data_IF_462023128684
#
_entry.id   IF_462023128684
#
_cell.length_a   1.000
_cell.length_b   1.000
_cell.length_c   1.000
_cell.angle_alpha   90.00
_cell.angle_beta   90.00
_cell.angle_gamma   90.00
#
_symmetry.space_group_name_H-M   'P 1'
#
loop_
_entity.id
_entity.type
_entity.pdbx_description
1 polymer ?
#
# COMPACT_ATOMS: atom_id res chain seq x y z
N UNK A 1 3.14 -29.92 -9.69
CA UNK A 1 3.31 -28.14 -9.52
C UNK A 1 1.27 -27.73 -9.12
N UNK A 2 0.48 -28.44 -9.75
CA UNK A 2 -0.55 -28.44 -8.83
C UNK A 2 -0.89 -28.69 -7.53
N UNK A 3 -0.21 -30.00 -7.30
CA UNK A 3 0.29 -30.78 -5.78
C UNK A 3 0.34 -29.88 -5.07
N UNK A 4 1.55 -28.50 -5.20
CA UNK A 4 2.34 -27.82 -4.58
C UNK A 4 1.15 -26.66 -3.96
N UNK A 5 0.68 -26.06 -4.77
CA UNK A 5 -0.72 -25.33 -4.80
C UNK A 5 -2.08 -25.81 -3.91
N UNK A 6 -2.00 -27.70 -4.38
CA UNK A 6 -3.15 -27.56 -3.05
C UNK A 6 -2.40 -28.45 -1.69
N UNK A 7 -1.81 -28.23 -1.48
CA UNK A 7 -0.72 -28.38 -0.56
C UNK A 7 -0.50 -27.12 0.31
N UNK A 8 -0.44 -26.05 -0.13
CA UNK A 8 -0.04 -25.20 0.10
C UNK A 8 -1.59 -24.09 0.43
N UNK A 9 -2.80 -24.60 -0.11
CA UNK A 9 -4.13 -24.13 -0.06
C UNK A 9 -4.72 -25.08 1.05
N UNK A 10 -4.34 -26.35 1.62
CA UNK A 10 -5.18 -27.23 2.42
C UNK A 10 -4.46 -26.81 3.90
N UNK A 11 -2.80 -26.61 3.40
CA UNK A 11 -1.85 -25.91 4.65
C UNK A 11 -2.96 -24.08 5.31
N UNK A 12 -3.39 -23.20 4.50
CA UNK A 12 -4.36 -22.49 4.28
C UNK A 12 -5.58 -22.79 5.45
N UNK A 13 -6.29 -24.01 4.96
CA UNK A 13 -7.27 -24.41 5.40
C UNK A 13 -7.07 -25.09 6.53
N UNK A 14 -6.31 -25.82 7.25
CA UNK A 14 -5.75 -25.87 8.30
C UNK A 14 -5.72 -25.02 9.35
N UNK A 15 -4.95 -24.07 9.09
CA UNK A 15 -5.55 -23.08 10.33
C UNK A 15 -6.93 -21.92 10.36
N UNK A 16 -7.78 -22.53 9.64
CA UNK A 16 -9.38 -22.07 9.68
C UNK A 16 -10.16 -23.03 10.34
N UNK A 17 -9.85 -24.67 11.07
CA UNK A 17 -10.34 -25.22 11.82
C UNK A 17 -9.89 -25.52 12.41
N UNK A 18 -10.07 -25.19 14.06
CA UNK A 18 -9.03 -25.37 14.75
C UNK A 18 -9.32 -24.72 16.73
N UNK A 19 -10.36 -25.24 17.46
CA UNK A 19 -11.11 -24.75 18.40
C UNK A 19 -9.89 -23.91 19.38
N UNK A 20 -10.85 -22.93 20.15
CA UNK A 20 -10.37 -22.16 21.21
C UNK A 20 -9.11 -22.24 22.39
N UNK A 21 -8.20 -22.09 22.00
CA UNK A 21 -7.83 -21.01 22.99
C UNK A 21 -7.31 -19.72 23.12
N UNK A 22 -7.73 -18.73 23.78
CA UNK A 22 -7.01 -17.39 23.55
C UNK A 22 -5.79 -17.21 24.14
N UNK A 23 -4.84 -17.52 23.30
CA UNK A 23 -3.87 -17.15 23.07
C UNK A 23 -3.48 -15.37 23.94
N UNK A 24 -2.59 -15.40 25.01
CA UNK A 24 -2.25 -13.93 25.66
C UNK A 24 -2.13 -12.95 24.28
N UNK A 25 -2.05 -11.67 24.48
CA UNK A 25 -1.59 -10.72 23.80
C UNK A 25 -0.02 -10.74 23.72
N UNK A 26 0.78 -11.26 22.36
CA UNK A 26 1.84 -11.12 22.35
C UNK A 26 2.92 -10.15 22.79
N UNK A 27 3.86 -10.25 23.35
CA UNK A 27 4.66 -9.14 23.91
C UNK A 27 5.72 -8.35 22.61
N UNK A 28 5.93 -6.95 22.99
CA UNK A 28 6.82 -6.24 21.67
C UNK A 28 8.00 -7.21 21.23
N UNK A 29 8.59 -8.09 21.75
CA UNK A 29 9.75 -9.15 21.39
C UNK A 29 9.18 -9.98 20.59
N UNK A 30 7.89 -10.70 21.15
CA UNK A 30 7.41 -11.74 19.70
C UNK A 30 6.77 -11.31 18.74
N UNK A 31 6.14 -9.65 18.87
CA UNK A 31 5.87 -8.97 17.43
C UNK A 31 7.12 -8.62 16.56
N UNK A 32 8.00 -8.21 17.10
CA UNK A 32 9.30 -7.76 16.70
C UNK A 32 9.89 -9.07 15.75
N UNK A 33 10.07 -9.97 16.53
CA UNK A 33 9.95 -11.47 16.30
C UNK A 33 9.00 -12.23 14.94
N UNK A 34 8.08 -11.87 15.41
CA UNK A 34 7.02 -12.52 14.16
C UNK A 34 6.79 -11.51 12.46
N UNK A 35 7.77 -10.56 12.89
CA UNK A 35 8.12 -9.87 11.78
C UNK A 35 8.83 -9.84 11.25
N UNK A 36 10.47 -10.01 12.28
CA UNK A 36 11.53 -10.83 11.93
C UNK A 36 11.48 -12.07 10.61
N UNK A 37 10.37 -12.87 11.42
CA UNK A 37 9.74 -14.58 10.63
C UNK A 37 8.99 -14.12 9.54
N UNK A 38 8.19 -12.88 9.55
CA UNK A 38 7.50 -12.57 7.93
C UNK A 38 8.47 -11.83 7.18
N UNK A 39 9.33 -11.44 7.61
CA UNK A 39 10.28 -10.63 6.74
C UNK A 39 11.10 -11.81 6.28
N UNK A 40 11.41 -12.61 7.31
CA UNK A 40 12.17 -13.42 6.56
C UNK A 40 11.52 -14.98 5.80
N UNK A 41 10.43 -14.96 6.37
CA UNK A 41 9.57 -16.17 5.71
C UNK A 41 8.95 -15.53 4.36
N UNK A 42 8.90 -14.25 3.86
CA UNK A 42 8.55 -13.45 2.89
C UNK A 42 9.69 -13.66 2.01
N UNK A 43 10.99 -13.19 2.24
CA UNK A 43 12.15 -13.69 1.86
C UNK A 43 12.38 -14.83 1.15
N UNK A 44 12.19 -15.96 1.86
CA UNK A 44 11.98 -17.13 1.87
C UNK A 44 11.27 -17.73 0.64
N UNK A 45 9.80 -17.29 0.84
CA UNK A 45 9.10 -17.53 -0.02
C UNK A 45 9.36 -17.18 -1.36
N UNK A 46 10.03 -15.64 -1.52
CA UNK A 46 10.38 -15.23 -2.63
C UNK A 46 11.82 -15.33 -3.40
N UNK A 47 12.30 -15.99 -2.53
CA UNK A 47 13.77 -16.71 -2.73
C UNK A 47 13.84 -17.78 -3.80
N UNK A 48 13.05 -18.27 -3.67
CA UNK A 48 12.86 -20.05 -4.84
C UNK A 48 12.81 -19.72 -6.55
N UNK A 49 13.30 -17.80 -6.29
CA UNK A 49 13.35 -17.99 -7.91
C UNK A 49 14.90 -16.98 -8.03
N UNK A 50 15.41 -16.38 -7.36
CA UNK A 50 17.01 -15.79 -7.56
C UNK A 50 17.77 -15.63 -6.02
N UNK A 51 18.90 -15.82 -6.08
CA UNK A 51 19.70 -14.93 -4.99
C UNK A 51 19.90 -13.44 -5.03
N UNK A 52 19.58 -12.63 -4.36
CA UNK A 52 19.23 -11.50 -3.73
C UNK A 52 19.37 -10.96 -2.59
N UNK A 53 20.44 -10.85 -1.72
CA UNK A 53 20.74 -10.36 -0.62
C UNK A 53 20.14 -8.79 -0.34
N UNK A 54 18.57 -9.61 0.24
CA UNK A 54 17.86 -7.91 0.92
C UNK A 54 18.73 -7.31 1.86
N UNK A 55 18.98 -6.31 1.59
CA UNK A 55 19.17 -5.81 3.44
C UNK A 55 17.59 -5.20 4.36
N UNK A 56 17.85 -6.93 5.33
CA UNK A 56 16.65 -7.00 5.90
C UNK A 56 16.76 -5.37 6.97
N UNK A 57 15.37 -5.96 7.89
CA UNK A 57 15.58 -4.43 9.01
C UNK A 57 16.72 -4.73 9.89
N UNK A 58 17.76 -3.86 10.19
CA UNK A 58 18.95 -3.59 11.13
C UNK A 58 17.67 -3.80 12.27
N UNK A 59 18.90 -4.68 13.23
CA UNK A 59 18.46 -4.46 14.72
C UNK A 59 18.23 -3.38 15.55
N UNK A 60 18.54 -2.18 15.48
CA UNK A 60 18.41 -1.08 15.58
C UNK A 60 16.51 -0.95 15.47
N UNK A 61 16.46 -1.10 14.22
CA UNK A 61 15.50 -0.49 13.52
C UNK A 61 14.38 -1.19 14.25
N UNK A 62 15.06 -2.80 14.38
CA UNK A 62 13.93 -3.58 15.79
C UNK A 62 13.37 -3.45 16.65
N UNK A 63 14.61 -2.95 17.79
CA UNK A 63 14.49 -2.52 19.08
C UNK A 63 13.51 -1.16 18.76
N UNK A 64 13.88 -0.12 18.13
CA UNK A 64 12.13 0.73 18.11
C UNK A 64 11.43 0.51 18.14
N UNK A 65 10.95 -0.34 16.59
CA UNK A 65 9.90 -0.69 16.26
C UNK A 65 8.94 -1.34 17.75
N UNK A 66 9.64 -2.76 18.02
CA UNK A 66 8.99 -3.29 19.44
C UNK A 66 8.77 -2.08 20.35
N UNK A 67 9.74 -1.32 20.97
CA UNK A 67 9.91 -0.24 21.73
C UNK A 67 8.50 0.36 21.72
N UNK A 68 8.31 1.25 20.26
CA UNK A 68 7.14 1.86 19.49
C UNK A 68 6.19 0.93 20.04
N UNK A 69 5.73 -0.36 20.19
CA UNK A 69 4.58 -1.11 19.50
C UNK A 69 4.13 -1.19 21.39
N UNK A 70 5.38 -1.10 21.94
CA UNK A 70 5.24 -1.39 23.69
C UNK A 70 4.34 -0.33 24.24
N UNK A 71 5.03 1.01 23.67
CA UNK A 71 4.60 2.29 24.34
C UNK A 71 3.23 2.77 23.65
N UNK A 72 3.27 2.39 22.79
CA UNK A 72 1.67 2.54 22.22
C UNK A 72 0.43 1.85 22.28
N UNK A 73 0.69 0.88 23.06
CA UNK A 73 -0.56 -0.03 23.92
C UNK A 73 -1.67 -0.48 22.43
N UNK A 74 -0.74 -1.23 21.68
CA UNK A 74 -0.93 -1.00 20.20
C UNK A 74 -2.12 -2.57 20.07
N UNK A 75 -3.30 -1.99 20.34
CA UNK A 75 -4.66 -3.40 19.62
C UNK A 75 -4.42 -4.20 18.66
N UNK A 76 -3.82 -3.57 17.72
CA UNK A 76 -3.25 -4.65 16.61
C UNK A 76 -2.29 -4.09 15.70
N UNK A 77 -1.47 -4.93 15.03
CA UNK A 77 -0.51 -4.34 14.52
C UNK A 77 -0.40 -4.74 12.67
N UNK A 78 -0.15 -3.93 11.44
CA UNK A 78 -1.11 -4.70 10.20
C UNK A 78 0.64 -4.32 9.22
N UNK A 79 1.15 -4.88 9.05
CA UNK A 79 2.09 -4.82 7.80
C UNK A 79 0.80 -4.29 6.38
N UNK A 80 1.30 -3.16 5.50
CA UNK A 80 1.14 -2.67 4.54
C UNK A 80 1.93 -2.24 3.04
N UNK A 81 1.09 -1.69 2.17
CA UNK A 81 2.08 -1.40 1.13
C UNK A 81 2.69 -2.45 0.69
N UNK A 82 4.08 -2.22 -0.18
CA UNK A 82 4.83 -3.03 -1.20
C UNK A 82 5.17 -4.18 -0.25
N UNK A 83 5.49 -4.00 1.10
CA UNK A 83 5.97 -5.37 1.59
C UNK A 83 4.78 -6.44 2.11
N UNK A 84 3.35 -5.63 2.06
CA UNK A 84 2.24 -6.56 2.51
C UNK A 84 2.20 -7.38 1.37
N UNK A 85 2.75 -6.90 0.24
CA UNK A 85 2.16 -7.90 -1.39
C UNK A 85 3.27 -8.60 -1.88
N UNK A 86 4.58 -8.65 -1.19
CA UNK A 86 5.83 -8.92 -1.69
C UNK A 86 6.30 -8.31 -2.87
N UNK A 87 5.70 -7.57 -3.33
CA UNK A 87 6.15 -6.51 -4.38
C UNK A 87 7.47 -5.21 -3.89
N UNK A 88 7.86 -5.26 -2.70
CA UNK A 88 8.98 -4.17 -2.39
C UNK A 88 10.15 -4.46 -3.07
N UNK A 89 10.69 -3.07 -3.11
CA UNK A 89 12.24 -3.01 -3.39
C UNK A 89 13.54 -3.48 -2.08
N UNK A 90 14.19 -4.31 -2.37
CA UNK A 90 14.75 -4.11 -1.41
C UNK A 90 15.83 -3.03 -0.70
N UNK A 91 16.03 -2.05 -2.01
CA UNK A 91 16.96 -1.03 -1.63
C UNK A 91 16.28 0.62 -1.21
N UNK A 92 14.70 0.17 -1.55
CA UNK A 92 14.10 1.85 -1.58
C UNK A 92 12.32 1.51 -1.11
N UNK A 93 12.23 0.30 -1.08
CA UNK A 93 10.96 0.64 -0.31
C UNK A 93 10.91 0.38 1.12
N UNK A 94 10.45 1.45 1.52
CA UNK A 94 10.09 2.29 3.53
C UNK A 94 8.91 0.58 3.60
N UNK A 95 8.95 0.60 5.08
CA UNK A 95 7.81 -0.27 5.83
C UNK A 95 7.11 0.53 5.87
N UNK A 96 5.66 -0.02 5.29
CA UNK A 96 4.54 0.56 5.83
C UNK A 96 3.98 -0.21 7.21
N UNK A 97 3.84 0.57 8.41
CA UNK A 97 2.17 -0.13 9.07
C UNK A 97 1.16 0.97 9.50
N UNK A 98 0.29 0.37 9.84
CA UNK A 98 -1.24 0.67 10.53
C UNK A 98 -1.24 -0.17 11.54
N UNK A 99 -0.54 0.59 12.66
CA UNK A 99 -1.41 0.54 14.50
C UNK A 99 -2.72 0.76 15.06
N UNK A 100 -3.24 0.09 15.54
CA UNK A 100 -4.77 -0.30 15.94
C UNK A 100 -4.22 0.54 17.24
N UNK A 101 -4.66 1.68 18.15
CA UNK A 101 -4.84 2.14 18.97
C UNK A 101 -6.12 2.79 19.58
N UNK A 102 -6.07 2.80 20.96
CA UNK A 102 -7.31 3.18 21.55
C UNK A 102 -7.60 4.47 21.85
N UNK A 103 -6.77 5.94 21.39
CA UNK A 103 -7.22 6.94 20.79
C UNK A 103 -6.09 7.39 19.74
N UNK A 104 -6.52 8.79 18.65
CA UNK A 104 -5.25 9.18 17.96
C UNK A 104 -3.71 9.84 18.58
N UNK A 105 -3.12 8.95 18.46
CA UNK A 105 -1.69 9.08 19.42
C UNK A 105 -1.04 9.88 18.23
N UNK A 106 -0.11 10.68 18.69
CA UNK A 106 1.09 10.80 17.50
C UNK A 106 2.16 9.78 17.28
N UNK A 107 2.40 9.11 16.44
CA UNK A 107 3.26 8.05 15.95
C UNK A 107 4.64 8.46 15.64
N UNK A 108 5.60 8.06 17.05
CA UNK A 108 6.91 8.34 16.47
C UNK A 108 7.54 8.37 15.51
N UNK A 109 8.73 9.08 14.46
CA UNK A 109 8.87 8.78 13.43
C UNK A 109 10.21 7.89 13.31
N UNK A 110 10.37 6.88 12.77
CA UNK A 110 11.28 5.60 12.87
C UNK A 110 11.95 5.57 11.28
N UNK A 111 13.28 5.85 11.15
CA UNK A 111 13.88 5.79 9.94
C UNK A 111 13.06 4.63 9.13
N UNK A 112 12.50 4.77 7.67
CA UNK A 112 12.57 3.46 6.79
C UNK A 112 10.77 2.88 7.38
N UNK A 113 10.70 3.50 8.27
CA UNK A 113 9.30 3.01 8.53
C UNK A 113 8.53 3.93 8.68
N UNK A 114 6.90 3.86 7.91
CA UNK A 114 5.68 4.79 7.55
C UNK A 114 4.78 4.34 8.41
N UNK A 115 4.22 4.94 10.27
CA UNK A 115 3.62 4.14 10.37
C UNK A 115 2.06 5.14 10.71
N UNK A 116 1.45 4.80 10.50
CA UNK A 116 -0.18 5.16 10.24
C UNK A 116 -0.81 4.74 11.86
N UNK A 117 -0.94 5.74 12.88
CA UNK A 117 -2.29 4.90 13.89
C UNK A 117 -3.51 5.74 13.89
N UNK A 118 -4.79 4.54 13.18
CA UNK A 118 -6.07 4.98 13.74
C UNK A 118 -6.29 4.17 14.98
N UNK A 119 -7.33 4.71 15.38
CA UNK A 119 -8.39 3.68 15.95
C UNK A 119 -9.49 2.66 15.28
N UNK A 120 -10.18 1.68 16.15
CA UNK A 120 -10.99 1.11 15.30
C UNK A 120 -12.40 1.52 15.26
N UNK A 121 -12.89 2.60 15.74
CA UNK A 121 -13.74 3.75 15.23
C UNK A 121 -13.37 4.37 14.10
N UNK A 122 -11.68 5.04 13.95
CA UNK A 122 -11.73 6.18 12.67
C UNK A 122 -11.51 5.08 11.73
N UNK A 123 -11.00 3.72 11.90
CA UNK A 123 -10.58 2.96 10.92
C UNK A 123 -12.14 2.26 10.22
N UNK A 124 -13.47 2.37 11.05
CA UNK A 124 -14.76 1.47 10.63
C UNK A 124 -15.39 2.57 10.15
N UNK A 125 -15.48 4.15 10.62
CA UNK A 125 -16.01 5.31 10.31
C UNK A 125 -15.80 5.81 8.60
N UNK A 126 -14.09 5.80 8.24
CA UNK A 126 -13.53 5.48 6.88
C UNK A 126 -13.61 4.56 6.44
N UNK A 127 -13.81 3.46 6.67
CA UNK A 127 -14.34 2.10 5.27
C UNK A 127 -15.45 2.64 5.30
N UNK A 128 -16.42 2.93 6.10
CA UNK A 128 -18.06 3.53 5.67
C UNK A 128 -17.93 4.06 4.67
N UNK A 129 -17.13 5.32 5.01
CA UNK A 129 -17.33 6.35 3.98
C UNK A 129 -16.40 6.00 2.68
N UNK A 130 -16.02 4.90 2.26
CA UNK A 130 -15.24 4.48 1.21
C UNK A 130 -13.91 4.87 1.12
N UNK A 131 -13.23 5.21 2.13
CA UNK A 131 -12.15 5.70 2.06
C UNK A 131 -11.10 4.48 1.51
N UNK A 132 -10.50 5.40 0.37
CA UNK A 132 -9.51 3.98 -0.77
C UNK A 132 -7.84 3.63 0.01
N UNK A 133 -7.57 4.21 1.13
CA UNK A 133 -6.28 4.05 1.94
C UNK A 133 -6.89 2.74 2.89
N UNK A 134 -8.05 2.89 3.89
CA UNK A 134 -8.76 1.79 5.03
C UNK A 134 -9.41 1.04 4.16
N UNK A 135 -9.83 0.97 2.96
CA UNK A 135 -10.55 -0.66 2.12
C UNK A 135 -9.02 -1.32 1.72
N UNK A 136 -7.86 -0.47 1.43
CA UNK A 136 -6.68 -0.99 0.85
C UNK A 136 -6.27 -1.94 1.93
N UNK A 137 -6.22 -1.25 3.40
CA UNK A 137 -5.76 -2.10 4.46
C UNK A 137 -6.13 -3.14 4.82
N UNK A 138 -7.69 -3.10 4.32
CA UNK A 138 -8.54 -4.02 5.12
C UNK A 138 -8.38 -5.63 3.97
N UNK A 139 -8.31 -4.96 2.92
CA UNK A 139 -8.32 -5.98 1.54
C UNK A 139 -7.13 -6.90 1.79
N UNK A 140 -6.40 -5.54 1.54
CA UNK A 140 -4.58 -6.80 1.43
C UNK A 140 -3.57 -6.69 2.83
N UNK A 141 -3.80 -5.70 3.82
CA UNK A 141 -3.08 -5.89 5.04
C UNK A 141 -3.01 -6.95 5.86
N UNK A 142 -1.92 -7.18 6.23
CA UNK A 142 -0.72 -8.24 7.39
C UNK A 142 -1.28 -8.39 8.10
N UNK A 143 -1.89 -8.93 9.43
CA UNK A 143 -1.62 -8.95 10.51
C UNK A 143 -0.81 -9.35 11.12
N UNK A 144 0.51 -9.05 11.94
CA UNK A 144 1.63 -8.82 12.46
C UNK A 144 1.42 -9.33 14.03
N UNK A 145 0.21 -8.48 14.56
CA UNK A 145 -0.38 -8.70 15.79
C UNK A 145 -2.00 -8.47 15.95
N UNK A 146 -2.76 -8.63 16.59
CA UNK A 146 -4.17 -8.50 17.26
C UNK A 146 -4.85 -9.19 16.43
N UNK A 147 -4.62 -10.17 15.45
CA UNK A 147 -5.19 -11.02 14.20
C UNK A 147 -6.71 -11.17 14.69
N UNK A 148 -7.58 -11.20 15.63
CA UNK A 148 -8.71 -11.61 16.12
C UNK A 148 -9.55 -10.28 15.89
N UNK A 149 -8.71 -9.15 16.45
CA UNK A 149 -9.98 -7.70 16.27
C UNK A 149 -9.98 -7.33 14.49
N UNK A 150 -8.58 -7.65 14.32
CA UNK A 150 -8.25 -7.29 12.76
C UNK A 150 -9.01 -8.12 11.84
N UNK A 151 -9.17 -9.62 11.91
CA UNK A 151 -10.23 -10.20 11.10
C UNK A 151 -11.58 -9.67 11.20
N UNK A 152 -12.03 -9.13 12.35
CA UNK A 152 -13.43 -8.51 12.87
C UNK A 152 -13.57 -7.80 11.62
N UNK A 153 -12.36 -6.49 12.09
CA UNK A 153 -12.55 -5.10 10.95
C UNK A 153 -12.79 -5.77 9.60
N UNK A 154 -12.31 -6.81 9.10
CA UNK A 154 -12.14 -6.78 7.88
C UNK A 154 -13.44 -7.19 7.38
N UNK A 155 -14.65 -7.98 8.09
CA UNK A 155 -16.28 -7.86 8.01
C UNK A 155 -16.94 -6.76 7.48
N UNK A 156 -16.10 -5.37 7.99
CA UNK A 156 -16.28 -4.50 7.17
C UNK A 156 -16.81 -4.14 5.82
N UNK A 157 -15.80 -4.77 4.63
CA UNK A 157 -15.40 -5.15 3.43
C UNK A 157 -17.13 -5.59 2.91
N UNK A 158 -17.53 -6.13 3.75
CA UNK A 158 -19.08 -6.87 2.86
C UNK A 158 -19.92 -5.21 2.93
N UNK A 159 -20.00 -4.55 3.28
CA UNK A 159 -21.02 -3.34 3.49
C UNK A 159 -19.98 -2.13 2.73
N UNK A 160 -18.95 -1.70 2.74
CA UNK A 160 -18.19 -0.71 2.36
C UNK A 160 -18.70 -0.51 1.10
N UNK A 161 -18.69 1.05 0.56
CA UNK A 161 -18.96 1.46 -0.74
C UNK A 161 -17.55 1.40 -1.34
N UNK A 162 -17.80 1.25 -2.38
CA UNK A 162 -16.76 1.39 -3.19
C UNK A 162 -16.12 2.78 -3.11
N UNK A 163 -14.45 2.76 -3.51
CA UNK A 163 -13.94 4.04 -3.03
C UNK A 163 -14.38 4.88 -4.63
N UNK A 164 -14.35 6.11 -4.30
CA UNK A 164 -15.15 7.52 -5.52
C UNK A 164 -13.70 7.61 -6.22
N UNK A 165 -14.02 7.71 -7.59
CA UNK A 165 -13.22 7.53 -8.47
C UNK A 165 -12.22 9.14 -8.62
N UNK A 166 -13.59 10.11 -8.33
CA UNK A 166 -13.42 11.37 -8.80
C UNK A 166 -12.56 11.85 -8.19
N UNK A 167 -12.67 11.58 -6.58
CA UNK A 167 -11.47 12.30 -5.50
C UNK A 167 -10.29 12.11 -6.04
N UNK A 168 -9.87 10.87 -6.76
CA UNK A 168 -8.89 10.96 -7.38
C UNK A 168 -8.01 11.44 -8.69
N UNK A 169 -9.30 11.84 -9.17
CA UNK A 169 -9.14 12.58 -10.71
C UNK A 169 -9.09 14.15 -10.06
N UNK A 170 -9.57 14.99 -8.65
CA UNK A 170 -9.43 15.86 -8.37
C UNK A 170 -7.92 16.29 -7.89
N UNK A 171 -7.48 15.12 -7.40
CA UNK A 171 -6.13 15.63 -6.84
C UNK A 171 -5.16 14.87 -7.88
N UNK A 172 -5.06 14.02 -9.26
CA UNK A 172 -4.50 14.28 -10.44
C UNK A 172 -4.29 15.71 -10.76
N UNK A 173 -5.79 16.35 -11.27
CA UNK A 173 -5.68 17.15 -11.77
C UNK A 173 -4.78 18.53 -11.17
N UNK A 174 -4.70 18.41 -10.16
CA UNK A 174 -4.18 19.27 -8.82
C UNK A 174 -2.72 19.45 -9.01
N UNK A 175 -2.17 17.90 -8.82
CA UNK A 175 -0.94 17.66 -9.23
C UNK A 175 -0.20 17.98 -10.43
N UNK A 176 -0.70 17.80 -11.39
CA UNK A 176 -0.55 18.09 -12.72
C UNK A 176 -0.15 19.54 -13.15
N UNK A 177 -1.02 20.86 -12.38
CA UNK A 177 -1.09 21.87 -12.53
C UNK A 177 0.20 22.24 -11.80
N UNK A 178 0.26 21.50 -10.69
CA UNK A 178 1.71 21.77 -10.17
C UNK A 178 3.13 21.29 -10.79
N UNK A 179 3.22 20.31 -11.13
CA UNK A 179 3.99 19.93 -11.98
C UNK A 179 4.95 20.47 -12.84
N UNK A 180 3.37 21.73 -14.00
CA UNK A 180 3.54 22.56 -15.14
C UNK A 180 3.88 23.89 -14.37
N UNK A 181 3.68 24.31 -13.27
CA UNK A 181 4.18 25.31 -12.85
C UNK A 181 5.58 25.06 -12.01
N UNK A 182 5.84 24.18 -11.51
CA UNK A 182 7.47 23.86 -11.20
C UNK A 182 8.32 23.99 -12.70
N UNK A 183 7.74 23.25 -13.25
CA UNK A 183 8.72 23.25 -15.17
C UNK A 183 8.47 24.68 -15.13
N UNK A 184 7.67 25.54 -15.40
CA UNK A 184 7.81 26.73 -15.44
C UNK A 184 8.82 28.09 -15.07
N UNK A 185 8.83 27.43 -13.68
CA UNK A 185 9.72 28.00 -12.72
C UNK A 185 11.20 27.27 -12.68
N UNK A 186 11.50 26.56 -13.53
CA UNK A 186 12.60 25.84 -13.88
C UNK A 186 13.37 24.40 -13.52
N UNK A 187 12.11 24.15 -12.57
CA UNK A 187 12.38 23.01 -11.40
C UNK A 187 12.19 21.54 -12.27
N UNK A 188 12.59 20.99 -13.21
CA UNK A 188 12.10 20.02 -13.83
C UNK A 188 11.93 18.54 -13.04
N UNK A 189 12.85 18.39 -11.84
CA UNK A 189 13.10 17.62 -11.09
C UNK A 189 11.64 17.24 -9.92
N UNK A 190 11.45 18.45 -9.13
CA UNK A 190 10.53 18.77 -8.72
C UNK A 190 9.35 18.43 -9.63
N UNK A 191 9.17 18.89 -10.15
CA UNK A 191 7.92 19.13 -11.15
C UNK A 191 7.53 17.38 -11.85
N UNK A 192 8.81 16.44 -11.87
CA UNK A 192 9.06 14.80 -12.18
C UNK A 192 8.02 14.35 -11.39
N UNK A 193 8.29 14.70 -10.07
CA UNK A 193 8.08 14.37 -8.60
C UNK A 193 6.37 14.71 -8.26
N UNK A 194 5.75 15.82 -8.53
CA UNK A 194 4.37 16.05 -8.99
C UNK A 194 3.85 15.23 -9.79
N UNK A 195 4.27 15.04 -10.68
CA UNK A 195 3.89 14.04 -11.88
C UNK A 195 3.49 12.95 -11.45
N UNK A 196 4.56 12.00 -11.02
CA UNK A 196 4.75 10.84 -10.36
C UNK A 196 3.45 10.74 -9.66
N UNK A 197 3.20 11.59 -9.16
CA UNK A 197 2.01 11.71 -7.85
C UNK A 197 0.65 11.67 -8.48
N UNK A 198 0.70 12.35 -9.39
CA UNK A 198 -0.18 12.62 -10.46
C UNK A 198 -0.87 11.85 -11.19
N UNK A 199 0.09 11.47 -11.89
CA UNK A 199 -0.02 9.88 -12.79
C UNK A 199 -0.56 9.13 -11.43
N UNK A 200 0.11 8.96 -10.26
CA UNK A 200 -0.58 7.78 -9.15
C UNK A 200 -1.71 7.83 -8.96
N UNK A 201 -2.47 9.08 -8.45
CA UNK A 201 -4.09 8.97 -8.42
C UNK A 201 -4.31 8.96 -9.60
N UNK A 202 -4.35 9.55 -10.91
CA UNK A 202 -5.30 9.10 -12.14
C UNK A 202 -5.06 7.51 -12.53
N UNK A 203 -4.21 6.49 -12.05
CA UNK A 203 -4.21 5.68 -12.15
C UNK A 203 -5.28 5.01 -11.25
N UNK A 204 -4.60 4.96 -9.80
CA UNK A 204 -5.84 4.47 -8.74
C UNK A 204 -7.34 4.83 -9.31
N UNK A 205 -8.12 6.31 -9.61
CA UNK A 205 -8.91 6.56 -10.09
C UNK A 205 -9.73 6.05 -11.03
N UNK A 206 -8.61 5.36 -12.48
CA UNK A 206 -9.18 4.84 -13.49
C UNK A 206 -9.50 3.58 -13.08
N UNK A 207 -8.38 3.05 -12.74
CA UNK A 207 -8.95 1.04 -11.67
C UNK A 207 -10.15 1.35 -11.01
N UNK A 208 -10.27 1.84 -9.86
CA UNK A 208 -11.54 2.54 -9.23
C UNK A 208 -12.99 2.67 -10.00
N UNK A 209 -12.80 3.26 -11.08
CA UNK A 209 -14.32 3.71 -11.98
C UNK A 209 -14.01 2.25 -12.90
N UNK A 210 -13.24 1.30 -13.01
CA UNK A 210 -13.36 0.01 -13.81
C UNK A 210 -13.35 -0.88 -12.70
N UNK A 211 -13.64 -1.03 -11.51
CA UNK A 211 -14.26 -1.68 -10.30
C UNK A 211 -12.79 -2.94 -10.45
N UNK A 212 -11.24 -2.29 -10.39
CA UNK A 212 -10.68 -3.22 -10.16
C UNK A 212 -9.93 -2.05 -9.15
N UNK A 213 -9.88 -3.10 -8.17
CA UNK A 213 -8.97 -2.18 -6.72
C UNK A 213 -7.73 -2.37 -6.72
N UNK A 214 -6.76 -0.97 -6.77
CA UNK A 214 -6.09 -0.69 -7.13
C UNK A 214 -4.99 -1.16 -5.99
N UNK A 215 -3.84 -2.27 -6.73
CA UNK A 215 -2.63 -2.86 -5.37
C UNK A 215 -1.83 -1.77 -5.37
N UNK A 216 -0.49 -2.43 -4.87
CA UNK A 216 0.50 -1.40 -4.27
C UNK A 216 1.44 -0.58 -5.89
N UNK A 217 2.06 0.43 -5.39
CA UNK A 217 2.51 1.18 -6.39
C UNK A 217 3.57 0.79 -7.71
N UNK A 218 4.37 -0.63 -7.14
CA UNK A 218 5.11 -1.05 -8.57
C UNK A 218 4.40 -2.40 -9.08
N UNK A 219 3.24 -2.89 -8.63
CA UNK A 219 1.72 -3.23 -9.37
C UNK A 219 0.40 -2.80 -10.21
N UNK A 220 0.94 -1.56 -10.09
CA UNK A 220 -0.55 -0.74 -10.81
C UNK A 220 -0.17 -0.95 -12.33
N UNK A 221 0.94 -0.26 -12.84
CA UNK A 221 1.28 -0.33 -13.91
C UNK A 221 1.33 -1.89 -14.92
N UNK A 222 0.81 -2.96 -14.43
CA UNK A 222 0.09 -4.19 -14.89
C UNK A 222 -1.22 -4.37 -14.65
N UNK A 223 -1.93 -3.50 -14.00
CA UNK A 223 -3.00 -3.67 -13.76
C UNK A 223 -3.68 -2.26 -15.06
N UNK A 224 -3.02 -1.54 -14.88
CA UNK A 224 -3.81 -0.13 -15.91
C UNK A 224 -3.76 -0.97 -17.51
N UNK A 225 -2.47 -1.97 -18.08
CA UNK A 225 -2.45 -2.91 -19.07
C UNK A 225 -2.97 -4.18 -19.16
N UNK A 226 -3.49 -4.39 -18.25
CA UNK A 226 -4.72 -5.62 -18.08
C UNK A 226 -6.28 -4.79 -18.22
N UNK A 227 -6.15 -3.51 -18.09
CA UNK A 227 -7.87 -3.28 -18.48
C UNK A 227 -7.65 -2.61 -19.93
N UNK A 228 -6.45 -1.90 -20.33
CA UNK A 228 -6.59 -1.20 -21.60
C UNK A 228 -5.80 0.06 -21.76
N UNK A 229 -5.30 0.36 -20.42
CA UNK A 229 -4.93 2.10 -20.43
C UNK A 229 -3.14 2.12 -20.30
N UNK A 230 -2.31 1.05 -21.47
CA UNK A 230 -1.20 1.07 -21.94
C UNK A 230 -0.16 2.07 -21.61
N UNK A 231 -0.60 3.69 -22.50
CA UNK A 231 -0.29 4.56 -22.12
C UNK A 231 0.29 5.33 -20.88
N UNK A 232 -0.66 5.32 -19.74
CA UNK A 232 -0.82 5.43 -18.55
C UNK A 232 0.47 4.16 -17.83
N UNK A 233 0.44 3.28 -17.93
CA UNK A 233 1.25 2.62 -17.65
C UNK A 233 2.37 2.76 -17.89
N UNK A 234 3.13 2.77 -19.27
CA UNK A 234 4.35 3.20 -19.58
C UNK A 234 4.57 4.78 -18.87
N UNK A 235 3.42 5.53 -18.60
CA UNK A 235 4.30 7.00 -18.43
C UNK A 235 4.28 6.72 -16.75
N UNK A 236 3.64 5.74 -16.11
CA UNK A 236 4.01 5.22 -14.91
C UNK A 236 5.65 5.19 -14.92
N UNK A 237 6.09 3.67 -15.63
CA UNK A 237 7.10 3.34 -15.36
C UNK A 237 8.13 4.63 -15.80
N UNK A 238 8.29 5.26 -16.73
CA UNK A 238 9.00 5.87 -17.27
C UNK A 238 9.18 7.26 -16.17
N UNK A 239 8.28 7.80 -15.62
CA UNK A 239 8.67 8.50 -14.26
C UNK A 239 8.70 8.20 -12.90
N UNK A 240 8.80 7.02 -12.96
CA UNK A 240 9.67 5.80 -11.82
C UNK A 240 11.12 5.67 -11.96
N UNK A 241 11.40 5.26 -13.44
CA UNK A 241 12.72 4.89 -13.63
C UNK A 241 13.15 5.70 -14.77
N UNK A 242 13.22 6.71 -14.86
CA UNK A 242 14.36 7.90 -16.12
C UNK A 242 13.89 9.13 -15.63
N UNK A 243 14.98 9.77 -16.17
CA UNK A 243 14.97 11.32 -15.67
C UNK A 243 14.19 11.96 -16.63
N UNK A 244 12.69 12.50 -17.03
CA UNK A 244 12.13 13.07 -17.76
C UNK A 244 12.91 14.81 -18.41
N UNK A 245 12.57 14.40 -19.78
CA UNK A 245 12.40 15.56 -20.33
C UNK A 245 11.33 16.57 -19.68
N UNK A 246 11.64 17.94 -19.70
CA UNK A 246 10.62 18.76 -19.67
C UNK A 246 9.40 18.72 -20.54
N UNK A 247 9.74 18.29 -22.00
CA UNK A 247 8.65 18.10 -23.02
C UNK A 247 8.23 16.56 -22.68
N UNK A 248 8.72 15.60 -22.06
CA UNK A 248 8.17 14.74 -21.81
C UNK A 248 7.29 14.82 -20.88
N UNK A 249 7.31 15.69 -19.61
CA UNK A 249 6.53 16.26 -18.56
C UNK A 249 5.41 16.44 -18.71
N UNK A 250 5.42 17.46 -19.85
CA UNK A 250 4.34 18.17 -20.98
C UNK A 250 3.24 16.83 -21.36
N UNK A 251 4.28 16.27 -21.89
CA UNK A 251 3.18 15.19 -22.47
C UNK A 251 2.38 14.48 -21.56
N UNK A 252 2.94 13.91 -20.54
CA UNK A 252 2.70 12.88 -19.84
C UNK A 252 1.14 13.40 -18.87
N UNK A 253 1.29 15.27 -18.50
CA UNK A 253 0.32 16.11 -18.31
C UNK A 253 -0.95 15.78 -19.47
N UNK A 254 -0.76 16.10 -20.44
CA UNK A 254 -1.21 16.24 -21.29
C UNK A 254 -2.46 14.88 -21.25
N UNK A 255 -1.42 13.51 -21.61
CA UNK A 255 -2.04 12.30 -21.45
C UNK A 255 -3.22 12.59 -20.30
N UNK A 256 -2.69 12.74 -19.33
CA UNK A 256 -3.15 12.27 -18.27
C UNK A 256 -4.71 13.24 -18.03
N UNK A 257 -4.59 14.52 -18.75
CA UNK A 257 -5.85 15.56 -18.35
C UNK A 257 -6.62 15.00 -19.53
N UNK A 258 -6.55 14.64 -20.73
CA UNK A 258 -7.04 14.00 -21.58
C UNK A 258 -7.85 12.82 -21.47
N UNK A 259 -7.41 12.03 -20.40
CA UNK A 259 -7.96 10.92 -19.75
C UNK A 259 -8.94 10.91 -18.36
N UNK A 260 -8.73 12.22 -17.78
CA UNK A 260 -9.58 12.97 -17.44
C UNK A 260 -10.75 13.36 -17.70
N UNK A 261 -10.30 13.84 -18.77
CA UNK A 261 -11.78 14.91 -19.44
C UNK A 261 -12.61 13.58 -20.24
N UNK A 262 -11.91 12.59 -20.53
CA UNK A 262 -12.48 11.37 -21.15
C UNK A 262 -13.11 10.65 -19.98
N UNK A 263 -12.95 10.41 -18.94
CA UNK A 263 -13.53 9.52 -17.58
C UNK A 263 -15.16 10.44 -17.41
N UNK A 264 -15.13 11.51 -17.20
CA UNK A 264 -16.08 12.95 -17.08
C UNK A 264 -16.87 13.05 -17.70
N UNK A 265 -16.93 12.24 -19.28
CA UNK A 265 -18.09 12.09 -20.18
C UNK A 265 -18.61 11.14 -19.87
N UNK A 266 -18.07 9.68 -19.21
CA UNK A 266 -18.85 8.76 -19.26
C UNK A 266 -19.66 8.62 -17.49
N UNK A 267 -19.04 9.10 -16.86
CA UNK A 267 -19.94 9.53 -15.28
C UNK A 267 -21.28 10.04 -15.89
#
# INVERSE_FOLDING_TARGET
MADLLRELNELRKGFSYGELTTEPAMTAEEIAAKIEEYVEAVDQLLLKGRRVRSKGISLSERRKLAHLISDVDAEFVVLIGSWARGAQSADSSDIDLLVGVSAATQCPSVPRMHIICLSEEELAGRAREGDDFVLWCLRYGIPLSGRRRWNSLQNLLAGAPWPFSHRKFDLASKQFRYALDLLRMGDPESAQDELKVGLGHLARGLLIDRRVFPLSRPEVPDQLRSVGFHGLASALDAAATEDLSPEHIEAFVDLGSDLIAGAAKIA
#
